data_IF_096703909855
#
_entry.id   IF_096703909855
#
_cell.length_a   1.000
_cell.length_b   1.000
_cell.length_c   1.000
_cell.angle_alpha   90.00
_cell.angle_beta   90.00
_cell.angle_gamma   90.00
#
_symmetry.space_group_name_H-M   'P 1'
#
loop_
_entity.id
_entity.type
_entity.pdbx_description
1 polymer ?
#
# COMPACT_ATOMS: atom_id res chain seq x y z
N UNK A 1 -4.12 -11.58 -18.69
CA UNK A 1 -3.39 -11.29 -19.83
C UNK A 1 -2.33 -12.15 -20.02
N UNK A 2 -1.45 -12.06 -20.75
CA UNK A 2 -0.54 -12.42 -21.19
C UNK A 2 0.92 -12.00 -20.94
N UNK A 3 1.22 -10.90 -20.34
CA UNK A 3 2.08 -10.36 -19.97
C UNK A 3 2.72 -10.85 -18.30
N UNK A 4 3.79 -10.93 -18.04
CA UNK A 4 4.10 -11.09 -16.90
C UNK A 4 4.55 -9.69 -16.27
N UNK A 5 3.49 -9.75 -14.92
CA UNK A 5 3.40 -8.25 -14.92
C UNK A 5 4.09 -8.62 -12.73
N UNK A 6 4.03 -7.82 -12.29
CA UNK A 6 4.42 -7.52 -10.61
C UNK A 6 3.54 -6.53 -9.98
N UNK A 7 3.43 -6.68 -8.80
CA UNK A 7 3.19 -6.34 -7.81
C UNK A 7 4.18 -5.45 -6.42
N UNK A 8 4.23 -4.60 -6.22
CA UNK A 8 5.13 -4.61 -4.98
C UNK A 8 4.47 -4.50 -3.61
N UNK A 9 4.89 -4.45 -2.58
CA UNK A 9 4.47 -4.35 -1.19
C UNK A 9 5.47 -3.78 -0.15
N UNK A 10 4.89 -2.60 0.08
CA UNK A 10 5.97 -1.42 1.11
C UNK A 10 5.19 -1.30 2.22
N UNK A 11 6.08 -1.27 3.34
CA UNK A 11 5.61 -1.35 4.53
C UNK A 11 6.91 -0.72 5.52
N UNK A 12 6.34 -0.52 6.71
CA UNK A 12 7.46 0.82 7.59
C UNK A 12 7.95 -0.38 8.34
N UNK A 13 7.23 -1.74 8.38
CA UNK A 13 8.49 -2.56 9.80
C UNK A 13 7.59 -3.68 9.71
N UNK A 14 8.17 -4.78 9.51
CA UNK A 14 8.39 -6.28 9.67
C UNK A 14 7.78 -6.78 11.04
N UNK A 15 8.30 -6.07 12.31
CA UNK A 15 7.64 -6.54 13.68
C UNK A 15 6.59 -6.01 14.00
N UNK A 16 6.39 -5.13 13.12
CA UNK A 16 4.50 -4.49 13.80
C UNK A 16 3.17 -5.96 13.22
N UNK A 17 2.65 -5.93 14.73
CA UNK A 17 1.83 -7.16 14.02
C UNK A 17 0.76 -6.57 13.32
N UNK A 18 0.34 -5.41 13.40
CA UNK A 18 -0.29 -4.52 12.12
C UNK A 18 -0.10 -4.82 10.91
N UNK A 19 1.27 -4.19 10.82
CA UNK A 19 1.69 -4.76 9.47
C UNK A 19 1.68 -6.41 9.15
N UNK A 20 2.43 -7.26 9.57
CA UNK A 20 2.27 -8.81 9.62
C UNK A 20 0.80 -9.32 8.62
N UNK A 21 -0.24 -8.65 9.51
CA UNK A 21 -1.70 -8.94 9.52
C UNK A 21 -2.30 -8.93 8.41
N UNK A 22 -1.75 -7.31 7.68
CA UNK A 22 -2.12 -6.59 6.61
C UNK A 22 -1.52 -7.46 4.96
N UNK A 23 0.15 -7.43 5.49
CA UNK A 23 0.64 -8.30 4.39
C UNK A 23 0.42 -9.19 4.54
N UNK A 24 -0.31 -10.64 4.73
CA UNK A 24 -0.27 -11.84 5.13
C UNK A 24 -2.54 -11.88 4.77
N UNK A 25 -2.98 -11.10 4.96
CA UNK A 25 -4.17 -10.59 4.53
C UNK A 25 -4.32 -10.41 2.94
N UNK A 26 -3.30 -9.69 2.50
CA UNK A 26 -2.68 -9.45 1.15
C UNK A 26 -2.49 -10.57 0.05
N UNK A 27 -1.30 -11.19 1.12
CA UNK A 27 -0.75 -12.36 0.22
C UNK A 27 -1.85 -13.94 0.30
N UNK A 28 -2.67 -14.01 1.14
CA UNK A 28 -3.87 -14.75 1.04
C UNK A 28 -4.79 -14.94 0.05
N UNK A 29 -5.41 -13.54 0.11
CA UNK A 29 -6.21 -13.27 -1.21
C UNK A 29 -5.50 -13.51 -2.54
N UNK A 30 -4.21 -12.98 -2.67
CA UNK A 30 -3.12 -12.88 -3.87
C UNK A 30 -2.96 -14.46 -4.38
N UNK A 31 -2.54 -15.29 -3.46
CA UNK A 31 -2.72 -16.89 -3.88
C UNK A 31 -4.12 -17.39 -4.16
N UNK A 32 -4.96 -16.82 -3.85
CA UNK A 32 -6.38 -17.87 -4.76
C UNK A 32 -6.94 -16.75 -5.72
N UNK A 33 -6.75 -15.25 -5.97
CA UNK A 33 -7.22 -14.30 -7.08
C UNK A 33 -5.90 -14.12 -7.83
N UNK A 34 -4.76 -13.93 -7.99
CA UNK A 34 -3.53 -13.22 -8.47
C UNK A 34 -4.19 -13.45 -10.40
N UNK A 35 -4.05 -13.31 -11.24
CA UNK A 35 -3.81 -13.55 -12.49
C UNK A 35 -2.47 -14.43 -13.02
N UNK A 36 -2.69 -15.38 -13.99
CA UNK A 36 -1.63 -16.36 -14.51
C UNK A 36 -0.50 -15.17 -14.51
N UNK A 37 1.05 -15.46 -13.72
CA UNK A 37 2.24 -14.96 -14.76
C UNK A 37 2.47 -13.39 -13.66
N UNK A 38 1.16 -13.11 -13.03
CA UNK A 38 1.39 -12.16 -12.19
C UNK A 38 2.45 -12.49 -11.13
N UNK A 39 3.20 -11.60 -10.55
CA UNK A 39 3.93 -12.32 -9.34
C UNK A 39 4.30 -11.13 -8.27
N UNK A 40 4.58 -10.86 -7.18
CA UNK A 40 4.83 -10.57 -6.04
C UNK A 40 6.26 -10.49 -5.95
N UNK A 41 6.43 -8.59 -6.14
CA UNK A 41 8.40 -8.41 -6.52
C UNK A 41 8.82 -8.93 -4.58
N UNK A 42 9.49 -9.31 -5.13
CA UNK A 42 10.56 -9.87 -3.38
C UNK A 42 11.44 -8.85 -3.08
N UNK A 43 11.47 -7.71 -3.24
CA UNK A 43 12.14 -6.68 -2.73
C UNK A 43 11.48 -5.85 -1.66
N UNK A 44 11.89 -6.21 -0.53
CA UNK A 44 10.91 -5.39 0.73
C UNK A 44 11.68 -4.83 1.21
N UNK A 45 11.21 -3.11 1.29
CA UNK A 45 11.75 -2.18 1.84
C UNK A 45 10.93 -1.76 3.22
N UNK A 46 12.02 -1.58 4.31
CA UNK A 46 10.81 -1.10 5.76
C UNK A 46 11.42 0.19 5.51
N UNK A 47 10.43 1.15 5.89
CA UNK A 47 10.91 2.74 5.64
C UNK A 47 11.04 3.53 6.90
N UNK A 48 10.28 2.53 8.17
CA UNK A 48 10.72 2.89 9.71
C UNK A 48 9.72 3.88 9.85
N UNK A 49 8.69 4.21 9.02
CA UNK A 49 7.76 5.32 9.30
C UNK A 49 8.13 6.83 9.04
N UNK A 50 9.45 6.82 7.98
CA UNK A 50 10.00 7.93 7.52
C UNK A 50 9.75 7.95 5.72
N UNK A 51 8.74 9.24 5.95
CA UNK A 51 7.95 9.50 4.42
C UNK A 51 9.48 9.35 3.22
N UNK A 52 10.35 10.22 3.63
CA UNK A 52 11.09 10.25 2.27
C UNK A 52 11.60 9.11 2.13
N UNK A 53 12.14 8.06 3.30
CA UNK A 53 11.92 6.81 2.73
C UNK A 53 11.33 6.25 2.25
N UNK A 54 10.07 6.02 2.71
CA UNK A 54 8.76 5.90 1.63
C UNK A 54 9.04 6.01 0.17
N UNK A 55 9.28 6.94 0.18
CA UNK A 55 9.22 7.72 -1.43
C UNK A 55 10.76 7.22 -2.11
N UNK A 56 12.02 7.05 -1.12
CA UNK A 56 12.73 6.69 -2.04
C UNK A 56 13.02 5.34 -2.59
N UNK A 57 12.04 4.37 -0.98
CA UNK A 57 11.67 2.79 -1.26
C UNK A 57 11.11 2.88 -2.81
N UNK A 58 10.00 3.66 -2.98
CA UNK A 58 9.12 3.55 -4.13
C UNK A 58 10.02 3.59 -5.54
N UNK A 59 10.56 4.42 -5.25
CA UNK A 59 11.49 5.13 -6.67
C UNK A 59 12.35 3.77 -6.62
N UNK A 60 13.30 2.99 -5.84
CA UNK A 60 14.30 1.76 -6.25
C UNK A 60 12.81 0.46 -6.70
N UNK A 61 12.08 0.18 -6.26
CA UNK A 61 10.89 -0.67 -7.03
C UNK A 61 10.73 -0.17 -7.81
N UNK A 62 10.34 0.70 -8.36
CA UNK A 62 9.90 1.16 -9.98
C UNK A 62 11.23 1.11 -10.50
N UNK A 63 12.22 1.00 -10.31
CA UNK A 63 13.65 1.28 -10.81
C UNK A 63 14.13 -0.36 -11.41
N UNK A 64 13.99 -1.02 -10.67
CA UNK A 64 14.15 -2.27 -10.32
C UNK A 64 13.25 -3.21 -11.04
N UNK A 65 11.92 -2.97 -11.50
CA UNK A 65 11.01 -3.56 -11.91
C UNK A 65 10.59 -2.91 -13.30
N UNK A 66 10.77 -3.06 -14.35
CA UNK A 66 9.89 -2.48 -15.54
C UNK A 66 8.40 -2.94 -15.67
N UNK A 67 7.98 -4.10 -15.25
CA UNK A 67 6.89 -4.92 -15.28
C UNK A 67 6.03 -4.13 -14.12
N UNK A 68 6.90 -3.36 -12.83
CA UNK A 68 5.50 -3.44 -11.88
C UNK A 68 4.16 -2.80 -12.33
N UNK A 69 3.22 -3.03 -12.34
CA UNK A 69 2.08 -2.97 -12.52
C UNK A 69 1.30 -2.04 -11.17
N UNK A 70 1.65 -2.35 -9.80
CA UNK A 70 0.80 -1.82 -8.67
C UNK A 70 1.67 -1.82 -7.24
N UNK A 71 1.47 -1.12 -6.52
CA UNK A 71 2.30 -1.05 -5.05
C UNK A 71 1.27 -0.85 -4.09
N UNK A 72 1.47 -2.15 -3.28
CA UNK A 72 0.54 -1.93 -1.97
C UNK A 72 1.04 -1.38 -1.07
N UNK A 73 0.84 -0.41 -0.35
CA UNK A 73 1.63 0.20 0.67
C UNK A 73 0.41 -0.16 2.02
N UNK A 74 1.41 -0.69 2.89
CA UNK A 74 0.76 -1.47 4.22
C UNK A 74 0.34 -0.31 5.25
N UNK A 75 1.01 0.58 4.91
CA UNK A 75 0.37 1.65 6.06
C UNK A 75 0.20 3.31 5.83
N UNK A 76 0.43 4.16 6.35
CA UNK A 76 0.11 5.63 6.06
C UNK A 76 1.60 6.09 5.46
N UNK A 77 2.45 5.99 5.48
CA UNK A 77 3.84 6.33 5.99
C UNK A 77 4.38 5.65 4.28
N UNK A 78 4.55 4.39 4.25
CA UNK A 78 3.92 4.14 2.91
C UNK A 78 3.58 4.52 2.14
N UNK A 79 2.22 4.52 1.75
CA UNK A 79 0.63 5.02 0.94
C UNK A 79 1.42 6.39 0.68
N UNK A 80 1.94 7.44 1.22
CA UNK A 80 2.41 8.45 1.19
C UNK A 80 3.48 8.60 0.12
N UNK A 81 4.56 8.01 0.90
CA UNK A 81 5.83 7.73 0.24
C UNK A 81 5.67 7.06 -1.73
N UNK A 82 4.94 6.08 -1.95
CA UNK A 82 4.40 6.12 -3.12
C UNK A 82 3.79 6.58 -3.84
N UNK A 83 2.57 7.42 -3.23
CA UNK A 83 1.89 8.82 -3.79
C UNK A 83 2.51 9.74 -4.34
N UNK A 84 3.44 10.22 -3.45
CA UNK A 84 4.89 11.35 -3.83
C UNK A 84 5.42 11.06 -5.23
N UNK A 85 5.88 9.51 -5.15
CA UNK A 85 6.41 9.57 -6.39
C UNK A 85 6.09 9.00 -7.46
N UNK A 86 4.60 8.49 -7.52
CA UNK A 86 3.75 8.19 -8.85
C UNK A 86 3.49 9.37 -9.18
N UNK A 87 3.20 10.79 -8.37
CA UNK A 87 2.99 11.79 -8.93
C UNK A 87 3.63 12.48 -9.74
N UNK A 88 5.19 12.45 -8.25
CA UNK A 88 6.28 13.46 -9.18
C UNK A 88 6.86 12.40 -10.30
N UNK A 89 7.08 11.62 -10.82
CA UNK A 89 7.53 11.19 -12.23
C UNK A 89 6.63 11.18 -13.14
N UNK A 90 5.01 11.27 -12.99
CA UNK A 90 4.09 10.90 -13.62
C UNK A 90 3.69 9.62 -14.17
N UNK A 91 3.54 8.96 -13.07
CA UNK A 91 3.26 6.66 -13.55
C UNK A 91 1.85 6.78 -13.32
N UNK A 92 1.48 6.75 -14.36
CA UNK A 92 -0.34 6.62 -14.18
C UNK A 92 -0.46 5.40 -14.49
N UNK A 93 0.80 4.53 -14.89
CA UNK A 93 0.67 2.89 -15.22
C UNK A 93 0.16 2.33 -14.05
N UNK A 94 1.08 3.01 -12.76
CA UNK A 94 1.17 1.88 -11.54
C UNK A 94 -0.23 2.38 -10.62
N UNK A 95 -0.61 1.56 -10.31
CA UNK A 95 -1.97 1.29 -9.45
C UNK A 95 -1.41 1.68 -7.85
N UNK A 96 -1.91 2.23 -7.25
CA UNK A 96 -1.87 2.13 -5.74
C UNK A 96 -3.09 1.92 -5.13
N UNK A 97 -2.97 0.87 -4.30
CA UNK A 97 -3.81 0.11 -2.77
C UNK A 97 -2.82 0.77 -1.18
N UNK A 98 -3.52 1.49 -0.66
CA UNK A 98 -3.12 1.80 0.79
C UNK A 98 -3.52 1.80 1.72
N UNK A 99 -3.16 2.00 2.44
CA UNK A 99 -4.06 2.58 4.24
C UNK A 99 -3.92 3.80 4.78
N UNK A 100 -5.23 4.15 5.17
CA UNK A 100 -5.56 5.61 5.41
C UNK A 100 -5.65 6.50 4.85
N UNK A 101 -5.49 7.91 4.97
CA UNK A 101 -5.83 9.38 4.37
C UNK A 101 -4.58 10.05 4.91
N UNK A 102 -3.99 10.64 3.59
CA UNK A 102 -3.31 12.33 3.49
C UNK A 102 -3.65 13.32 3.04
N UNK A 103 -3.26 14.18 2.83
CA UNK A 103 -3.70 15.09 2.29
C UNK A 103 -2.69 14.44 0.46
N UNK A 104 -1.75 14.28 0.26
CA UNK A 104 -1.58 13.35 -0.91
C UNK A 104 -1.82 12.36 -1.38
N UNK A 105 -2.64 11.67 -0.72
CA UNK A 105 -3.65 10.36 -0.81
C UNK A 105 -4.59 10.57 -1.34
N UNK A 106 -5.30 11.88 -0.72
CA UNK A 106 -6.52 11.85 -1.70
C UNK A 106 -6.58 13.08 -2.96
N UNK A 107 -4.89 13.75 -3.21
CA UNK A 107 -5.25 14.48 -4.24
C UNK A 107 -4.88 13.63 -5.21
N UNK A 108 -3.97 11.99 -5.40
CA UNK A 108 -3.79 10.95 -6.23
C UNK A 108 -5.08 10.37 -6.67
N UNK A 109 -5.83 10.21 -5.07
CA UNK A 109 -7.29 9.68 -5.53
C UNK A 109 -8.51 10.25 -6.36
N UNK A 110 -8.25 11.81 -6.25
CA UNK A 110 -8.80 12.34 -6.78
C UNK A 110 -8.68 13.25 -8.46
N UNK A 111 -7.33 12.84 -8.60
CA UNK A 111 -6.45 12.77 -9.92
C UNK A 111 -7.07 11.73 -10.86
N UNK A 112 -7.89 12.09 -12.13
CA UNK A 112 -8.42 10.91 -13.02
C UNK A 112 -7.87 10.37 -13.34
N UNK A 113 -6.45 11.00 -13.86
CA UNK A 113 -5.58 10.48 -14.57
C UNK A 113 -4.81 9.02 -13.91
N UNK A 114 -5.09 8.56 -12.72
CA UNK A 114 -4.45 8.04 -11.62
C UNK A 114 -5.10 6.87 -11.19
N UNK A 115 -4.92 5.61 -11.14
CA UNK A 115 -5.59 4.23 -10.06
C UNK A 115 -4.87 4.29 -9.16
N UNK A 116 -5.89 4.77 -8.23
CA UNK A 116 -5.44 5.19 -6.57
C UNK A 116 -6.79 4.37 -5.69
N UNK A 117 -6.26 3.54 -4.50
CA UNK A 117 -7.69 3.49 -3.67
C UNK A 117 -6.49 3.62 -2.13
N UNK A 118 -7.86 2.98 -1.02
CA UNK A 118 -7.15 3.10 0.41
C UNK A 118 -8.10 2.84 1.01
N UNK A 119 -7.78 1.97 1.94
CA UNK A 119 -8.22 1.60 2.91
C UNK A 119 -8.40 2.14 3.87
N UNK A 120 -9.55 2.04 4.88
CA UNK A 120 -9.89 3.62 6.15
C UNK A 120 -9.58 2.25 7.43
N UNK A 121 -9.18 2.66 8.32
CA UNK A 121 -9.43 2.28 9.77
C UNK A 121 -10.92 2.70 10.41
N UNK A 122 -11.73 1.74 10.79
CA UNK A 122 -12.70 2.74 11.34
C UNK A 122 -12.61 3.12 12.82
N UNK A 123 -12.17 3.58 12.87
CA UNK A 123 -11.92 4.43 13.82
C UNK A 123 -12.64 4.98 15.04
N UNK A 124 -13.71 5.51 14.45
CA UNK A 124 -14.90 5.59 15.24
C UNK A 124 -15.66 4.54 15.54
N UNK A 125 -16.07 3.63 14.75
CA UNK A 125 -16.55 1.96 15.57
C UNK A 125 -15.39 1.69 16.68
N UNK A 126 -14.14 1.63 16.45
CA UNK A 126 -13.27 0.85 17.16
C UNK A 126 -13.39 1.67 18.44
N UNK A 127 -13.52 3.18 18.49
CA UNK A 127 -13.64 3.58 19.27
C UNK A 127 -14.94 3.37 20.34
N UNK A 128 -16.44 3.18 19.75
CA UNK A 128 -17.20 3.02 20.82
C UNK A 128 -17.14 1.83 20.23
N UNK A 129 -17.19 0.78 20.39
CA UNK A 129 -17.11 -0.77 20.29
C UNK A 129 -15.99 -0.94 21.98
N UNK A 130 -14.75 -0.52 21.79
CA UNK A 130 -14.18 -0.18 23.02
C UNK A 130 -14.89 0.15 24.74
N UNK A 131 -15.33 1.24 23.84
CA UNK A 131 -16.65 1.99 24.82
C UNK A 131 -17.63 0.89 25.51
N UNK A 132 -18.23 0.62 24.93
CA UNK A 132 -19.55 -0.57 24.81
C UNK A 132 -18.81 -1.85 25.85
N UNK A 133 -17.85 -2.17 25.35
CA UNK A 133 -17.15 -3.61 26.03
C UNK A 133 -16.78 -2.78 27.64
N UNK A 134 -16.10 -1.73 27.88
CA UNK A 134 -16.00 -0.89 28.87
C UNK A 134 -17.11 -1.09 29.71
N UNK A 135 -17.91 -0.89 29.31
CA UNK A 135 -19.88 -0.59 29.90
C UNK A 135 -20.78 -2.02 30.50
N UNK A 136 -20.03 -3.00 29.58
CA UNK A 136 -20.50 -4.67 29.33
C UNK A 136 -19.16 -5.23 30.83
N UNK A 137 -18.79 -4.62 31.16
CA UNK A 137 -17.99 -5.13 31.88
C UNK A 137 -18.83 -5.16 33.52
#
# INVERSE_FOLDING_TARGET
>A
PSEELKVGIMLSSDTSQAMVNRVSGFLEYWSGHSPEKWEIAQDIYLNGGNVEKAQSDASKLIDQHENLKGIFGCNNTSTIGIAGELLEENRKDIVLVGFDMADITVQIIQNPDYFAGTLMQRQDQMGYLGLTALYDL
#
